data_IF_487486446948
#
_entry.id   IF_487486446948
#
_cell.length_a   1.000
_cell.length_b   1.000
_cell.length_c   1.000
_cell.angle_alpha   90.00
_cell.angle_beta   90.00
_cell.angle_gamma   90.00
#
_symmetry.space_group_name_H-M   'P 1'
#
loop_
_entity.id
_entity.type
_entity.pdbx_description
1 polymer ?
#
# COMPACT_ATOMS: atom_id res chain seq x y z
N UNK A 1 5.08 -24.14 10.08
CA UNK A 1 6.40 -24.09 11.28
C UNK A 1 6.84 -22.45 11.08
N UNK A 2 7.39 -22.08 12.25
CA UNK A 2 7.46 -20.36 11.97
C UNK A 2 9.43 -20.68 11.25
N UNK A 3 9.97 -21.54 11.83
CA UNK A 3 11.06 -21.23 11.28
C UNK A 3 11.40 -21.52 9.69
N UNK A 4 9.95 -22.49 9.02
CA UNK A 4 9.95 -22.80 7.34
C UNK A 4 9.44 -21.43 7.08
N UNK A 5 8.50 -20.55 7.59
CA UNK A 5 8.04 -19.16 7.42
C UNK A 5 9.04 -18.28 7.16
N UNK A 6 10.05 -17.90 8.37
CA UNK A 6 11.00 -17.27 8.66
C UNK A 6 12.01 -17.53 6.94
N UNK A 7 12.49 -18.57 6.79
CA UNK A 7 13.23 -19.06 5.31
C UNK A 7 12.97 -18.59 4.13
N UNK A 8 11.37 -19.03 4.02
CA UNK A 8 10.32 -18.18 3.32
C UNK A 8 10.10 -16.89 2.95
N UNK A 9 10.89 -15.90 4.31
CA UNK A 9 10.44 -14.71 4.03
C UNK A 9 12.12 -13.83 4.07
N UNK A 10 13.18 -14.93 3.88
CA UNK A 10 14.55 -14.35 3.73
C UNK A 10 14.64 -13.73 2.40
N UNK A 11 13.98 -14.87 1.64
CA UNK A 11 13.99 -13.91 0.25
C UNK A 11 13.41 -12.86 0.01
N UNK A 12 12.00 -12.52 0.42
CA UNK A 12 11.64 -11.94 0.35
C UNK A 12 12.10 -10.26 1.45
N UNK A 13 12.85 -10.42 2.49
CA UNK A 13 13.34 -9.37 3.00
C UNK A 13 14.76 -8.99 1.78
N UNK A 14 15.46 -9.92 1.58
CA UNK A 14 16.71 -9.65 0.50
C UNK A 14 15.62 -8.94 -0.70
N UNK A 15 14.73 -9.09 -1.32
CA UNK A 15 14.03 -8.21 -2.80
C UNK A 15 13.87 -7.02 -1.89
N UNK A 16 13.12 -6.96 -0.55
CA UNK A 16 12.94 -5.61 -0.12
C UNK A 16 13.76 -4.56 0.53
N UNK A 17 15.37 -5.52 0.54
CA UNK A 17 15.77 -4.31 1.19
C UNK A 17 16.24 -2.88 -0.04
N UNK A 18 16.81 -3.51 -1.18
CA UNK A 18 16.75 -2.73 -2.50
C UNK A 18 15.87 -2.23 -2.81
N UNK A 19 14.58 -2.10 -2.40
CA UNK A 19 13.79 -1.33 -2.95
C UNK A 19 13.40 0.20 -2.27
N UNK A 20 13.74 1.01 -3.07
CA UNK A 20 13.29 2.73 -2.83
C UNK A 20 12.24 2.99 -3.45
N UNK A 21 11.32 3.35 -2.17
CA UNK A 21 9.89 4.52 -3.38
C UNK A 21 10.47 5.90 -4.09
N UNK A 22 11.55 6.25 -3.78
CA UNK A 22 12.12 6.88 -4.72
C UNK A 22 12.19 6.73 -6.14
N UNK A 23 12.31 5.19 -6.55
CA UNK A 23 12.69 4.56 -7.74
C UNK A 23 11.34 4.65 -8.87
N UNK A 24 10.35 5.11 -7.83
CA UNK A 24 8.96 4.95 -7.93
C UNK A 24 8.60 5.81 -9.59
N UNK A 25 8.24 5.54 -10.72
CA UNK A 25 7.97 6.58 -11.72
C UNK A 25 6.83 7.63 -11.13
N UNK A 26 7.59 8.97 -11.44
CA UNK A 26 6.82 9.83 -11.18
C UNK A 26 5.57 10.39 -12.07
N UNK A 27 4.51 11.18 -11.37
CA UNK A 27 3.45 11.29 -12.27
C UNK A 27 2.70 9.96 -13.20
N UNK A 28 2.67 8.71 -12.19
CA UNK A 28 1.76 7.71 -12.65
C UNK A 28 0.69 7.93 -11.60
N UNK A 29 -0.37 8.12 -12.46
CA UNK A 29 -2.06 8.34 -11.38
C UNK A 29 -1.74 7.25 -10.40
N UNK A 30 -1.91 7.50 -9.09
CA UNK A 30 -2.01 6.05 -7.88
C UNK A 30 -3.12 6.85 -6.81
N UNK A 31 -3.34 5.61 -5.91
CA UNK A 31 -3.99 5.44 -5.10
C UNK A 31 -3.63 4.63 -3.91
N UNK A 32 -3.07 5.34 -2.54
CA UNK A 32 -2.80 4.75 -1.44
C UNK A 32 -3.61 4.46 -0.29
N UNK A 33 -4.49 3.29 -0.34
CA UNK A 33 -5.52 3.37 0.69
C UNK A 33 -4.75 2.43 1.98
N UNK A 34 -5.05 2.57 3.07
CA UNK A 34 -4.41 1.94 4.51
C UNK A 34 -6.09 1.29 5.10
N UNK A 35 -5.56 0.33 5.83
CA UNK A 35 -6.16 -0.22 7.08
C UNK A 35 -6.16 0.61 8.24
N UNK A 36 -7.03 0.09 8.98
CA UNK A 36 -6.85 0.75 10.38
C UNK A 36 -6.30 -0.43 11.14
N UNK A 37 -4.75 0.38 10.99
CA UNK A 37 -4.18 -0.61 11.90
C UNK A 37 -3.86 0.25 13.33
N UNK A 38 -4.09 -0.71 14.49
CA UNK A 38 -4.28 -0.76 15.86
C UNK A 38 -2.77 -0.07 15.89
N UNK A 39 -2.66 1.29 16.81
CA UNK A 39 -1.48 1.39 17.65
C UNK A 39 -0.37 0.45 17.89
N UNK A 40 1.10 0.52 17.68
CA UNK A 40 1.96 -0.69 18.40
C UNK A 40 3.07 -1.17 16.86
N UNK A 41 3.80 -1.40 17.11
CA UNK A 41 5.10 -1.74 16.24
C UNK A 41 5.16 -2.38 14.61
N UNK A 42 3.96 -3.07 14.67
CA UNK A 42 3.11 -3.56 13.58
C UNK A 42 2.58 -2.59 12.27
N UNK A 43 1.63 -2.15 13.74
CA UNK A 43 1.11 -1.11 12.91
C UNK A 43 1.00 0.49 12.78
N UNK A 44 2.95 0.92 13.64
CA UNK A 44 3.14 2.04 12.99
C UNK A 44 4.11 2.03 12.11
N UNK A 45 5.01 0.15 12.08
CA UNK A 45 5.39 0.45 10.96
C UNK A 45 4.98 0.06 9.06
N UNK A 46 3.52 -0.59 9.26
CA UNK A 46 2.78 -0.48 8.32
C UNK A 46 2.56 1.19 7.92
N UNK A 47 1.92 1.96 8.86
CA UNK A 47 1.72 3.41 8.64
C UNK A 47 2.80 4.52 8.21
N UNK A 48 3.54 3.74 8.23
CA UNK A 48 5.48 4.51 8.12
C UNK A 48 5.77 3.99 6.48
N UNK A 49 5.26 2.75 6.28
CA UNK A 49 5.43 2.23 4.74
C UNK A 49 4.93 3.01 3.79
N UNK A 50 3.37 2.65 4.24
CA UNK A 50 2.34 3.82 3.33
C UNK A 50 2.49 5.19 2.88
N UNK A 51 3.25 5.48 4.29
CA UNK A 51 3.13 7.10 3.98
C UNK A 51 4.81 7.10 2.96
N UNK A 52 5.77 6.39 2.98
CA UNK A 52 6.63 6.73 2.35
C UNK A 52 6.36 6.10 1.08
N UNK A 53 5.68 5.60 0.62
CA UNK A 53 4.80 5.25 -0.67
C UNK A 53 4.48 6.07 -1.11
N UNK A 54 3.48 6.39 -0.52
CA UNK A 54 2.36 7.53 -1.02
C UNK A 54 3.13 9.58 -0.91
N UNK A 55 4.07 9.42 -0.28
CA UNK A 55 4.97 10.78 -0.73
C UNK A 55 5.78 10.42 -2.15
N UNK A 56 6.47 9.60 -2.11
CA UNK A 56 7.43 9.03 -3.56
C UNK A 56 6.11 8.91 -4.62
N UNK A 57 4.99 8.71 -4.41
CA UNK A 57 3.56 9.08 -5.83
C UNK A 57 2.80 9.99 -5.47
N UNK A 58 3.61 10.94 -5.03
CA UNK A 58 2.94 12.32 -5.02
C UNK A 58 1.04 12.37 -4.22
N UNK A 59 0.75 11.34 -3.70
CA UNK A 59 -0.93 11.12 -2.79
C UNK A 59 -0.86 11.48 -1.91
N UNK A 60 -2.00 11.40 -1.16
CA UNK A 60 -2.23 11.26 0.26
C UNK A 60 -2.64 9.85 0.58
N UNK A 61 -2.36 9.35 1.80
CA UNK A 61 -2.63 7.99 1.94
C UNK A 61 -4.29 8.19 2.56
N UNK A 62 -5.05 7.30 2.01
CA UNK A 62 -6.71 7.53 2.44
C UNK A 62 -6.57 6.37 3.56
N UNK A 63 -6.89 6.09 4.87
CA UNK A 63 -7.73 5.41 5.51
C UNK A 63 -8.57 5.34 6.05
N UNK A 64 -9.04 3.45 5.89
CA UNK A 64 -10.74 3.26 5.87
C UNK A 64 -10.49 2.43 7.42
N UNK A 65 -11.40 3.15 8.05
CA UNK A 65 -11.86 3.09 9.59
C UNK A 65 -12.32 1.50 9.63
N UNK A 66 -12.02 0.90 10.76
CA UNK A 66 -12.21 -0.56 11.09
C UNK A 66 -12.42 -1.47 9.59
N UNK A 67 -10.82 -1.07 9.21
CA UNK A 67 -10.70 -2.11 8.25
C UNK A 67 -9.63 -3.12 8.46
N UNK A 68 -9.35 -4.36 8.13
CA UNK A 68 -7.97 -5.28 8.62
C UNK A 68 -7.46 -4.72 6.98
N UNK A 69 -5.72 -6.14 7.00
CA UNK A 69 -5.46 -5.72 6.13
C UNK A 69 -5.46 -6.18 4.70
N UNK A 70 -7.10 -6.99 4.47
CA UNK A 70 -7.84 -7.72 3.95
C UNK A 70 -8.61 -6.45 3.67
N UNK A 71 -8.66 -4.98 3.33
CA UNK A 71 -9.77 -4.48 3.39
C UNK A 71 -10.83 -3.89 1.85
N UNK A 72 -9.81 -4.86 1.00
CA UNK A 72 -10.48 -5.00 -0.22
C UNK A 72 -11.42 -6.19 -0.43
N UNK A 73 -11.40 -7.26 0.43
CA UNK A 73 -12.07 -8.06 0.84
C UNK A 73 -13.32 -7.93 1.79
N UNK A 74 -13.56 -6.84 2.30
CA UNK A 74 -14.18 -5.93 3.19
C UNK A 74 -15.35 -5.11 2.91
N UNK A 75 -14.18 -4.59 1.86
CA UNK A 75 -15.13 -3.29 1.17
C UNK A 75 -14.66 -2.87 0.00
N UNK A 76 -14.81 -4.18 -0.92
CA UNK A 76 -15.00 -4.77 -2.52
C UNK A 76 -15.58 -3.38 -3.29
N UNK A 77 -17.05 -2.98 -3.05
CA UNK A 77 -17.31 -2.25 -4.16
C UNK A 77 -16.58 -0.52 -3.63
N UNK A 78 -16.56 -0.13 -2.54
CA UNK A 78 -15.05 0.98 -2.37
C UNK A 78 -13.89 0.85 -2.95
N UNK A 79 -13.50 -0.54 -2.79
CA UNK A 79 -11.80 -0.94 -3.56
C UNK A 79 -12.17 -0.91 -5.30
N UNK A 80 -13.26 -0.87 -5.71
CA UNK A 80 -13.97 -0.79 -7.20
C UNK A 80 -13.51 0.52 -7.41
N UNK A 81 -14.26 1.30 -6.83
CA UNK A 81 -14.69 2.88 -6.98
C UNK A 81 -13.08 3.58 -7.01
N UNK A 82 -12.08 3.23 -5.95
CA UNK A 82 -10.68 3.38 -6.00
C UNK A 82 -9.98 2.79 -6.94
N UNK A 83 -10.29 1.82 -7.56
CA UNK A 83 -9.51 1.64 -9.11
C UNK A 83 -9.95 2.13 -10.27
N UNK A 84 -11.48 2.67 -10.24
CA UNK A 84 -11.94 3.29 -11.31
C UNK A 84 -11.50 4.81 -11.33
N UNK A 85 -11.45 5.39 -9.81
CA UNK A 85 -10.82 6.62 -10.11
C UNK A 85 -9.65 6.58 -10.94
N UNK A 86 -8.72 6.33 -9.91
CA UNK A 86 -7.03 5.56 -10.77
C UNK A 86 -7.39 5.62 -12.47
N UNK A 87 -7.92 4.86 -12.49
CA UNK A 87 -8.06 4.82 -13.65
C UNK A 87 -8.76 6.24 -14.91
N UNK A 88 -9.40 6.47 -13.89
CA UNK A 88 -9.87 8.11 -15.08
C UNK A 88 -9.04 8.75 -15.08
N UNK A 89 -8.10 8.91 -14.20
CA UNK A 89 -7.16 9.48 -13.87
C UNK A 89 -5.50 9.42 -15.31
N UNK A 90 -5.70 7.82 -15.68
CA UNK A 90 -5.05 7.73 -16.50
C UNK A 90 -5.36 8.19 -17.87
N UNK A 91 -6.83 8.26 -18.46
CA UNK A 91 -7.06 8.58 -19.63
C UNK A 91 -7.38 9.84 -19.80
N UNK A 92 -7.49 10.74 -19.03
CA UNK A 92 -8.12 12.13 -19.25
C UNK A 92 -6.00 13.22 -19.28
N UNK A 93 -5.34 12.32 -19.00
CA UNK A 93 -3.95 12.80 -20.20
C UNK A 93 -3.59 12.58 -21.25
N UNK A 94 -4.84 12.71 -22.16
CA UNK A 94 -4.65 13.02 -22.94
C UNK A 94 -4.36 14.41 -23.58
#
# INVERSE_FOLDING_TARGET
>A
DVRELARALEGLAALAEDFRPSDLPWGVPAAIVSADHQPGRIGDGARAAHARVAAALGVQVTRWPGTSHSLHLEQPERTIEVIRSVVRRTTNHA
#
